data_IF_394785631015
#
_entry.id   IF_394785631015
#
_cell.length_a   1.000
_cell.length_b   1.000
_cell.length_c   1.000
_cell.angle_alpha   90.00
_cell.angle_beta   90.00
_cell.angle_gamma   90.00
#
_symmetry.space_group_name_H-M   'P 1'
#
loop_
_entity.id
_entity.type
_entity.pdbx_description
1 polymer ?
#
# COMPACT_ATOMS: atom_id res chain seq x y z
N UNK A 1 -10.20 -37.40 19.45
CA UNK A 1 -9.57 -36.36 20.36
C UNK A 1 -9.56 -34.65 19.13
N UNK A 2 -10.51 -33.38 20.09
CA UNK A 2 -10.77 -32.36 19.20
C UNK A 2 -10.08 -31.75 20.09
N UNK A 3 -9.29 -30.95 19.51
CA UNK A 3 -8.40 -29.77 19.68
C UNK A 3 -9.37 -28.72 19.84
N UNK A 4 -9.98 -27.98 20.48
CA UNK A 4 -10.39 -26.71 20.86
C UNK A 4 -9.57 -25.30 20.72
N UNK A 5 -8.75 -25.06 19.38
CA UNK A 5 -7.75 -24.20 19.80
C UNK A 5 -8.93 -22.73 20.37
N UNK A 6 -8.65 -22.05 21.26
CA UNK A 6 -9.87 -21.25 21.69
C UNK A 6 -9.01 -19.26 20.93
N UNK A 7 -9.93 -18.77 20.66
CA UNK A 7 -9.62 -17.68 19.82
C UNK A 7 -8.74 -16.53 21.06
N UNK A 8 -7.16 -16.67 20.99
CA UNK A 8 -6.36 -16.17 21.41
C UNK A 8 -6.38 -14.76 21.01
N UNK A 9 -7.26 -13.91 21.40
CA UNK A 9 -6.99 -12.00 21.41
C UNK A 9 -5.58 -11.45 20.53
N UNK A 10 -5.25 -11.80 19.38
CA UNK A 10 -4.22 -11.02 18.82
C UNK A 10 -4.31 -9.74 18.86
N UNK A 11 -4.52 -9.09 19.90
CA UNK A 11 -4.62 -7.45 20.56
C UNK A 11 -3.36 -6.60 19.91
N UNK A 12 -2.18 -7.16 19.85
CA UNK A 12 -0.88 -6.72 19.48
C UNK A 12 -0.76 -6.34 17.79
N UNK A 13 -0.81 -7.62 17.33
CA UNK A 13 -0.96 -7.68 16.09
C UNK A 13 -1.95 -7.28 15.09
N UNK A 14 -3.20 -7.08 15.58
CA UNK A 14 -4.20 -5.63 14.92
C UNK A 14 -3.65 -4.72 15.29
N UNK A 15 -3.14 -3.90 16.68
CA UNK A 15 -2.10 -3.01 16.70
C UNK A 15 -1.17 -2.65 15.61
N UNK A 16 -0.26 -3.76 15.49
CA UNK A 16 0.54 -4.03 14.12
C UNK A 16 0.00 -3.45 12.90
N UNK A 17 -0.52 -4.39 12.52
CA UNK A 17 -1.48 -4.35 11.43
C UNK A 17 -1.84 -3.00 11.06
N UNK A 18 -3.01 -2.12 11.90
CA UNK A 18 -3.10 -1.18 11.82
C UNK A 18 -2.07 -0.05 11.53
N UNK A 19 -0.75 0.35 12.11
CA UNK A 19 0.20 0.82 12.38
C UNK A 19 0.93 0.74 11.58
N UNK A 20 0.86 -0.45 10.76
CA UNK A 20 1.78 -0.86 8.91
C UNK A 20 0.33 -0.34 7.81
N UNK A 21 -0.47 -0.71 8.16
CA UNK A 21 -1.84 -0.44 7.17
C UNK A 21 -1.99 1.87 7.27
N UNK A 22 -1.66 2.23 8.25
CA UNK A 22 -1.59 4.08 8.45
C UNK A 22 -0.39 4.31 7.70
N UNK A 23 1.11 3.69 7.82
CA UNK A 23 2.01 4.18 6.60
C UNK A 23 1.87 3.89 5.46
N UNK A 24 1.32 2.65 4.91
CA UNK A 24 1.14 2.10 3.79
C UNK A 24 0.07 3.50 3.24
N UNK A 25 -1.16 3.85 3.56
CA UNK A 25 -2.34 4.73 3.76
C UNK A 25 -1.03 6.06 2.96
N UNK A 26 -0.19 6.26 4.05
CA UNK A 26 0.19 7.75 4.10
C UNK A 26 1.35 7.41 2.83
N UNK A 27 1.79 6.24 2.45
CA UNK A 27 2.87 6.69 1.50
C UNK A 27 1.98 6.59 0.08
N UNK A 28 0.94 5.50 0.24
CA UNK A 28 -0.09 5.95 -1.22
C UNK A 28 -0.74 7.17 -1.39
N UNK A 29 -0.81 8.04 -0.08
CA UNK A 29 -1.79 9.14 -0.77
C UNK A 29 -0.30 10.32 -1.02
N UNK A 30 0.65 9.73 -0.56
CA UNK A 30 1.87 10.63 -1.20
C UNK A 30 1.94 10.62 -2.37
N UNK A 31 2.29 9.42 -2.44
CA UNK A 31 2.70 8.99 -3.94
C UNK A 31 1.49 9.74 -4.99
N UNK A 32 0.09 9.74 -4.77
CA UNK A 32 -0.95 10.18 -5.64
C UNK A 32 -0.77 11.34 -5.59
N UNK A 33 -0.90 12.74 -4.54
CA UNK A 33 -0.76 14.27 -4.45
C UNK A 33 1.03 14.23 -5.01
N UNK A 34 1.83 13.52 -4.55
CA UNK A 34 3.37 14.13 -5.16
C UNK A 34 2.77 14.21 -6.81
N UNK A 35 2.97 13.18 -7.33
CA UNK A 35 3.07 12.85 -9.12
C UNK A 35 1.25 13.86 -9.31
N UNK A 36 0.40 13.61 -8.78
CA UNK A 36 -0.77 14.68 -9.32
C UNK A 36 -0.95 16.10 -9.44
N UNK A 37 0.25 16.28 -8.68
CA UNK A 37 0.47 18.38 -8.16
C UNK A 37 1.59 18.10 -8.47
N UNK A 38 2.42 17.34 -8.71
CA UNK A 38 3.93 17.94 -9.73
C UNK A 38 3.88 18.96 -10.54
N UNK A 39 4.24 20.22 -10.16
CA UNK A 39 4.85 21.45 -11.44
C UNK A 39 5.76 20.39 -12.64
N UNK A 40 6.87 19.68 -11.77
CA UNK A 40 7.95 19.46 -13.12
C UNK A 40 7.03 18.15 -13.94
N UNK A 41 6.97 18.10 -14.92
CA UNK A 41 5.96 17.25 -16.16
C UNK A 41 7.16 15.63 -15.70
N UNK A 42 8.38 16.12 -15.61
CA UNK A 42 9.14 14.47 -14.96
C UNK A 42 8.58 13.72 -14.07
N UNK A 43 8.13 14.29 -13.39
CA UNK A 43 7.58 13.69 -12.25
C UNK A 43 6.03 12.91 -12.57
N UNK A 44 5.34 13.65 -12.95
CA UNK A 44 4.50 13.12 -13.66
C UNK A 44 4.22 12.35 -14.66
N UNK A 45 5.06 12.38 -15.56
CA UNK A 45 5.37 11.39 -16.90
C UNK A 45 6.17 10.30 -16.08
N UNK A 46 7.04 10.19 -15.34
CA UNK A 46 7.78 9.00 -14.68
C UNK A 46 6.45 7.88 -14.38
N UNK A 47 5.40 8.96 -13.37
CA UNK A 47 4.04 8.32 -12.77
C UNK A 47 3.67 7.13 -13.88
N UNK A 48 2.87 8.21 -14.76
CA UNK A 48 2.04 7.74 -15.93
C UNK A 48 2.80 6.13 -17.03
N UNK A 49 4.04 6.25 -16.96
CA UNK A 49 5.04 5.47 -17.29
C UNK A 49 5.09 4.33 -16.17
N UNK A 50 5.48 4.47 -15.16
CA UNK A 50 5.14 3.41 -14.01
C UNK A 50 3.69 2.38 -14.37
N UNK A 51 2.53 3.41 -14.45
CA UNK A 51 1.81 2.11 -14.60
C UNK A 51 1.08 1.15 -15.83
N UNK A 52 2.18 2.23 -17.33
CA UNK A 52 2.05 1.64 -18.27
C UNK A 52 2.56 -0.25 -17.91
N UNK A 53 4.11 0.16 -17.79
CA UNK A 53 4.70 -0.51 -17.56
C UNK A 53 4.72 -1.65 -16.15
N UNK A 54 4.04 -1.17 -15.07
CA UNK A 54 3.28 -2.27 -13.92
C UNK A 54 1.85 -3.13 -14.61
N UNK A 55 1.36 -3.00 -15.75
CA UNK A 55 0.32 -3.10 -16.65
C UNK A 55 1.02 -4.50 -17.95
N UNK A 56 2.31 -4.64 -17.69
CA UNK A 56 3.14 -5.68 -18.58
C UNK A 56 2.23 -6.79 -18.17
N UNK A 57 1.78 -8.16 -19.03
CA UNK A 57 1.23 -8.88 -18.81
C UNK A 57 1.47 -10.04 -18.17
N UNK A 58 1.31 -10.10 -17.05
CA UNK A 58 0.93 -11.18 -15.79
C UNK A 58 1.08 -13.19 -16.69
N UNK A 59 1.10 -12.89 -17.82
CA UNK A 59 0.73 -14.06 -18.69
C UNK A 59 2.42 -14.60 -19.70
#
# INVERSE_FOLDING_TARGET
>A
MTSTTAPVVRTTERSEALRAAGVALLLGLGLVFLTGFAYPEFVHNAAHDARHSLSFPCH
#
